data_IF_971804049816
#
_entry.id   IF_971804049816
#
_cell.length_a   1.000
_cell.length_b   1.000
_cell.length_c   1.000
_cell.angle_alpha   90.00
_cell.angle_beta   90.00
_cell.angle_gamma   90.00
#
_symmetry.space_group_name_H-M   'P 1'
#
loop_
_entity.id
_entity.type
_entity.pdbx_description
1 polymer ?
#
# COMPACT_ATOMS: atom_id res chain seq x y z
N UNK A 1 12.75 -24.53 -0.52
CA UNK A 1 11.42 -23.34 -1.56
C UNK A 1 12.38 -22.51 -2.29
N UNK A 2 12.56 -22.86 -3.85
CA UNK A 2 13.42 -22.31 -4.65
C UNK A 2 12.65 -20.74 -5.44
N UNK A 3 13.39 -19.73 -4.95
CA UNK A 3 12.12 -18.33 -5.86
C UNK A 3 13.10 -18.14 -7.21
N UNK A 4 12.71 -19.29 -8.39
CA UNK A 4 13.23 -18.57 -9.73
C UNK A 4 13.16 -17.26 -9.78
N UNK A 5 14.04 -16.82 -10.44
CA UNK A 5 14.47 -14.97 -11.52
C UNK A 5 14.50 -15.90 -12.31
N UNK A 6 13.54 -15.68 -13.36
CA UNK A 6 13.30 -15.35 -14.45
C UNK A 6 14.36 -14.53 -15.68
N UNK A 7 15.78 -14.99 -16.18
CA UNK A 7 16.61 -14.17 -17.16
C UNK A 7 15.71 -13.55 -18.19
N UNK A 8 16.64 -12.75 -19.20
CA UNK A 8 16.30 -12.24 -20.19
C UNK A 8 15.52 -10.69 -20.38
N UNK A 9 16.17 -10.05 -21.06
CA UNK A 9 17.29 -9.35 -21.90
C UNK A 9 18.01 -7.86 -22.32
N UNK A 10 18.37 -7.76 -21.64
CA UNK A 10 19.52 -6.54 -22.66
C UNK A 10 18.94 -5.42 -23.38
N UNK A 11 19.00 -3.91 -22.65
CA UNK A 11 19.34 -3.22 -23.37
C UNK A 11 20.51 -2.13 -23.44
N UNK A 12 21.11 -2.15 -24.30
CA UNK A 12 22.57 -1.10 -23.41
C UNK A 12 22.10 0.80 -24.47
N UNK A 13 22.82 1.39 -23.41
CA UNK A 13 22.85 2.69 -23.82
C UNK A 13 23.61 3.73 -22.90
N UNK A 14 25.28 3.60 -22.83
CA UNK A 14 26.13 4.35 -22.89
C UNK A 14 26.15 5.74 -21.73
N UNK A 15 27.03 5.64 -20.76
CA UNK A 15 26.97 6.18 -19.64
C UNK A 15 28.67 6.16 -19.56
N UNK A 16 29.45 6.76 -20.03
CA UNK A 16 31.17 7.15 -20.35
C UNK A 16 31.22 7.26 -18.46
N UNK A 17 31.73 6.47 -17.94
CA UNK A 17 31.98 6.66 -16.18
C UNK A 17 33.96 6.61 -15.94
N UNK A 18 34.34 7.49 -15.77
CA UNK A 18 36.25 7.60 -15.20
C UNK A 18 36.42 6.19 -14.67
N UNK A 19 37.41 5.43 -15.00
CA UNK A 19 38.01 4.41 -14.74
C UNK A 19 39.10 4.88 -13.58
N UNK A 20 38.47 4.40 -12.15
CA UNK A 20 39.75 4.61 -10.98
C UNK A 20 39.81 3.40 -10.64
N UNK A 21 41.05 2.57 -10.22
CA UNK A 21 41.57 1.24 -10.08
C UNK A 21 40.36 0.59 -9.14
N UNK A 22 39.95 -0.86 -9.28
CA UNK A 22 39.75 -1.64 -8.53
C UNK A 22 39.91 -2.92 -9.55
N UNK A 23 41.12 -4.01 -9.16
CA UNK A 23 40.91 -5.07 -9.76
C UNK A 23 40.26 -5.80 -9.08
N UNK A 24 39.12 -5.75 -9.51
CA UNK A 24 38.12 -7.09 -9.06
C UNK A 24 37.65 -7.88 -10.39
N UNK A 25 38.10 -9.05 -10.64
CA UNK A 25 38.32 -10.36 -11.06
C UNK A 25 36.58 -10.34 -11.15
N UNK A 26 36.04 -9.91 -12.29
CA UNK A 26 34.64 -10.53 -12.53
C UNK A 26 33.88 -11.55 -13.20
N UNK A 27 34.10 -12.50 -12.15
CA UNK A 27 33.99 -14.22 -12.55
C UNK A 27 32.22 -13.75 -13.15
N UNK A 28 31.64 -14.20 -13.62
CA UNK A 28 30.29 -14.09 -14.47
C UNK A 28 29.94 -15.44 -14.27
N UNK A 29 29.95 -15.60 -12.35
CA UNK A 29 28.47 -17.09 -11.94
C UNK A 29 27.15 -16.01 -12.19
N UNK A 30 26.45 -16.33 -12.95
CA UNK A 30 24.75 -16.22 -13.35
C UNK A 30 24.39 -16.01 -12.15
N UNK A 31 24.63 -15.61 -11.03
CA UNK A 31 23.83 -16.09 -9.11
C UNK A 31 23.95 -14.42 -9.05
N UNK A 32 22.70 -13.64 -8.88
CA UNK A 32 22.46 -12.79 -8.10
C UNK A 32 23.04 -12.89 -6.98
N UNK A 33 23.69 -11.68 -6.38
CA UNK A 33 24.44 -11.14 -5.44
C UNK A 33 23.14 -10.56 -4.12
N UNK A 34 23.13 -10.84 -3.21
CA UNK A 34 22.21 -10.06 -2.24
C UNK A 34 22.93 -9.03 -1.69
N UNK A 35 22.84 -7.68 -2.06
CA UNK A 35 23.56 -6.36 -1.82
C UNK A 35 22.73 -5.92 -0.16
N UNK A 36 23.64 -5.08 0.66
CA UNK A 36 22.85 -4.50 1.75
C UNK A 36 21.80 -3.14 0.97
N UNK A 37 21.20 -3.15 1.71
CA UNK A 37 19.89 -2.36 1.49
C UNK A 37 20.79 -0.32 2.15
N UNK A 38 20.49 0.17 0.57
CA UNK A 38 21.38 1.50 0.79
C UNK A 38 20.54 2.69 1.67
N UNK A 39 19.60 1.94 1.89
CA UNK A 39 18.48 3.51 2.90
C UNK A 39 17.95 2.16 4.04
N UNK A 40 17.32 2.75 5.25
CA UNK A 40 17.18 2.93 5.99
C UNK A 40 15.79 2.04 5.67
N UNK A 41 14.89 1.13 6.51
CA UNK A 41 13.72 0.32 6.02
C UNK A 41 12.52 1.41 5.88
N UNK A 42 12.14 2.42 6.51
CA UNK A 42 11.50 3.93 6.20
C UNK A 42 12.10 4.65 5.21
N UNK A 43 12.96 4.51 4.12
CA UNK A 43 13.18 5.25 3.35
C UNK A 43 13.78 4.74 1.72
N UNK A 44 13.23 5.35 1.06
CA UNK A 44 13.29 4.63 -0.55
C UNK A 44 14.66 5.61 -1.18
N UNK A 45 15.84 4.82 -1.54
CA UNK A 45 16.69 5.75 -2.69
C UNK A 45 16.43 5.87 -3.69
N UNK A 46 16.42 6.78 -4.55
CA UNK A 46 16.27 7.80 -5.49
C UNK A 46 17.24 7.82 -6.51
N UNK A 47 17.71 7.07 -7.36
CA UNK A 47 19.25 6.83 -8.10
C UNK A 47 19.49 9.00 -8.96
N UNK A 48 18.22 9.39 -9.06
CA UNK A 48 18.25 10.63 -9.80
C UNK A 48 18.91 11.56 -8.92
N UNK A 49 18.48 11.63 -7.21
CA UNK A 49 19.29 12.66 -6.55
C UNK A 49 20.23 11.54 -5.06
N UNK A 50 20.81 10.48 -5.73
CA UNK A 50 21.75 9.80 -5.14
C UNK A 50 21.76 9.78 -3.71
N UNK A 51 20.22 10.23 -3.49
CA UNK A 51 19.90 10.33 -1.60
C UNK A 51 18.97 9.05 -1.28
N UNK A 52 18.72 8.80 0.40
CA UNK A 52 17.14 8.46 0.86
C UNK A 52 16.40 9.16 1.07
N UNK A 53 15.00 9.25 0.23
CA UNK A 53 14.05 10.02 0.97
C UNK A 53 13.24 8.92 1.52
N UNK A 54 12.31 10.09 2.29
CA UNK A 54 10.95 9.76 2.64
C UNK A 54 10.08 9.48 1.60
N UNK A 55 8.98 8.48 1.62
CA UNK A 55 7.99 8.18 1.02
C UNK A 55 6.94 9.35 0.26
N UNK A 56 6.97 10.18 1.66
CA UNK A 56 5.77 11.45 1.57
C UNK A 56 6.82 12.71 1.02
N UNK A 57 7.83 12.34 0.43
CA UNK A 57 9.17 13.80 -0.12
C UNK A 57 8.02 14.09 -1.21
N UNK A 58 7.62 15.15 -0.99
CA UNK A 58 6.56 16.40 -2.40
C UNK A 58 8.16 16.52 -3.34
N UNK A 59 9.52 16.81 -2.76
CA UNK A 59 10.22 17.17 -3.62
C UNK A 59 10.33 16.12 -4.90
N UNK A 60 10.44 14.86 -4.46
CA UNK A 60 10.84 13.94 -5.35
C UNK A 60 9.23 13.71 -6.08
N UNK A 61 8.41 13.56 -5.54
CA UNK A 61 6.94 12.81 -6.18
C UNK A 61 5.95 13.80 -5.82
N UNK A 62 5.42 14.88 -7.17
CA UNK A 62 4.68 15.62 -7.32
C UNK A 62 3.19 15.13 -7.07
N UNK A 63 2.15 16.56 -6.85
CA UNK A 63 1.05 16.02 -7.44
C UNK A 63 0.12 15.21 -6.29
N UNK A 64 0.66 15.03 -5.20
CA UNK A 64 0.12 14.55 -3.99
C UNK A 64 0.43 13.20 -4.29
N UNK A 65 1.25 12.58 -4.92
CA UNK A 65 1.67 10.80 -4.82
C UNK A 65 2.82 11.11 -3.95
N UNK A 66 3.13 9.54 -3.49
CA UNK A 66 3.88 8.58 -2.84
C UNK A 66 5.22 8.34 -3.79
N UNK A 67 6.22 8.04 -2.78
CA UNK A 67 7.36 7.12 -3.55
C UNK A 67 7.45 5.73 -2.88
N UNK A 68 7.09 4.57 -4.17
CA UNK A 68 6.97 3.49 -3.64
C UNK A 68 8.32 2.72 -4.42
N UNK A 69 8.52 1.16 -3.45
CA UNK A 69 9.64 0.71 -4.34
C UNK A 69 8.82 -0.37 -5.27
N UNK A 70 9.17 -0.43 -6.46
CA UNK A 70 8.78 -1.84 -7.18
C UNK A 70 10.02 -3.06 -6.41
N UNK A 71 9.01 -4.14 -7.04
CA UNK A 71 9.76 -5.45 -6.91
C UNK A 71 10.63 -5.58 -7.11
N UNK A 72 11.63 -5.01 -8.20
CA UNK A 72 12.98 -4.46 -8.97
C UNK A 72 13.83 -3.92 -7.71
N UNK A 73 13.30 -2.94 -7.22
CA UNK A 73 14.19 -2.04 -6.23
C UNK A 73 14.26 -0.93 -7.33
N UNK A 74 13.32 -0.46 -8.06
CA UNK A 74 13.12 0.63 -8.56
C UNK A 74 12.26 1.64 -7.67
N UNK A 75 12.96 3.05 -7.77
CA UNK A 75 12.05 3.84 -6.67
C UNK A 75 10.62 4.72 -7.91
N UNK A 76 9.33 4.89 -7.55
CA UNK A 76 8.38 5.14 -8.42
C UNK A 76 7.56 5.83 -7.49
N UNK A 77 6.66 7.10 -8.37
CA UNK A 77 5.46 7.87 -8.13
C UNK A 77 4.17 7.28 -8.29
N UNK A 78 3.24 6.89 -7.15
CA UNK A 78 2.48 6.23 -7.79
C UNK A 78 1.54 7.01 -6.47
N UNK A 79 0.23 6.98 -6.90
CA UNK A 79 -0.74 7.47 -5.57
C UNK A 79 -0.94 6.64 -4.39
N UNK A 80 -1.25 7.32 -3.15
CA UNK A 80 -1.14 6.87 -1.81
C UNK A 80 -1.97 5.55 -1.94
N UNK A 81 -1.92 4.35 -1.37
CA UNK A 81 -2.92 3.24 -1.07
C UNK A 81 -4.35 3.65 -0.83
N UNK A 82 -5.41 3.16 -1.58
CA UNK A 82 -6.57 3.80 -1.48
C UNK A 82 -7.40 4.89 -2.58
N UNK A 83 -6.17 5.42 -3.07
CA UNK A 83 -6.26 6.48 -4.35
C UNK A 83 -6.03 5.71 -5.72
N UNK A 84 -6.60 6.80 -6.90
CA UNK A 84 -6.53 6.42 -7.69
C UNK A 84 -6.23 7.23 -9.15
N UNK A 85 -5.49 7.15 -9.53
CA UNK A 85 -4.89 8.34 -10.81
C UNK A 85 -6.49 8.44 -11.39
N UNK A 86 -6.89 9.50 -11.30
CA UNK A 86 -7.81 10.18 -12.50
C UNK A 86 -7.70 11.26 -13.26
N UNK A 87 -7.63 11.53 -14.20
CA UNK A 87 -6.90 12.69 -15.24
C UNK A 87 -9.09 12.97 -16.11
N UNK A 88 -8.82 14.38 -16.26
CA UNK A 88 -9.79 15.20 -16.44
C UNK A 88 -9.54 15.66 -18.14
N UNK A 89 -9.00 14.98 -18.70
CA UNK A 89 -8.74 14.97 -20.18
C UNK A 89 -7.60 16.71 -20.62
N UNK A 90 -7.13 17.27 -19.25
CA UNK A 90 -6.23 18.46 -18.91
C UNK A 90 -4.93 18.36 -18.67
N UNK A 91 -4.45 16.82 -18.39
CA UNK A 91 -3.70 16.22 -18.18
C UNK A 91 -3.21 16.44 -16.66
N UNK A 92 -3.85 16.86 -15.56
CA UNK A 92 -3.78 17.30 -14.05
C UNK A 92 -4.24 15.78 -13.90
N UNK A 93 -3.08 15.12 -13.31
CA UNK A 93 -3.49 13.62 -12.89
C UNK A 93 -3.81 13.67 -10.85
N UNK A 94 -4.62 14.05 -10.95
CA UNK A 94 -4.92 13.73 -8.91
C UNK A 94 -4.95 12.40 -8.62
N UNK A 95 -5.11 11.88 -7.08
CA UNK A 95 -4.87 11.14 -6.98
C UNK A 95 -6.10 11.52 -6.02
N UNK A 96 -7.49 10.57 -6.56
CA UNK A 96 -8.62 10.45 -5.70
C UNK A 96 -9.17 9.12 -5.08
N UNK A 97 -9.48 9.41 -3.84
CA UNK A 97 -9.94 8.33 -2.84
C UNK A 97 -10.90 7.30 -3.61
N UNK A 98 -10.55 6.10 -3.58
CA UNK A 98 -11.76 4.89 -4.27
C UNK A 98 -13.03 4.99 -3.34
N UNK A 99 -14.24 5.45 -3.91
CA UNK A 99 -15.93 5.15 -3.54
C UNK A 99 -15.67 6.55 -2.75
N UNK A 100 -14.92 7.93 -3.46
CA UNK A 100 -15.02 9.14 -3.33
C UNK A 100 -16.48 9.58 -4.49
N UNK A 101 -16.96 11.08 -3.96
CA UNK A 101 -17.55 11.51 -4.79
C UNK A 101 -16.94 11.54 -6.84
N UNK A 102 -15.54 11.90 -6.18
CA UNK A 102 -14.61 12.07 -7.24
C UNK A 102 -14.73 13.39 -8.05
N UNK A 103 -13.79 14.06 -8.42
CA UNK A 103 -14.11 15.75 -9.72
C UNK A 103 -15.08 15.53 -10.46
N UNK A 104 -15.02 14.54 -11.26
CA UNK A 104 -15.58 14.26 -12.68
C UNK A 104 -17.23 13.11 -12.83
N UNK A 105 -17.00 12.47 -11.48
CA UNK A 105 -18.31 11.72 -10.94
C UNK A 105 -19.69 12.55 -11.46
N UNK A 106 -20.79 12.01 -11.78
CA UNK A 106 -22.34 12.64 -11.80
C UNK A 106 -22.32 12.46 -10.31
N UNK A 107 -23.79 12.87 -9.70
CA UNK A 107 -24.25 13.07 -8.72
C UNK A 107 -24.55 11.55 -8.59
N UNK A 108 -24.69 10.91 -7.36
CA UNK A 108 -24.84 9.49 -7.07
C UNK A 108 -23.89 8.70 -7.73
N UNK A 109 -23.37 9.37 -8.09
CA UNK A 109 -21.86 8.63 -8.67
C UNK A 109 -20.16 8.38 -7.52
N UNK A 110 -19.60 7.26 -7.63
CA UNK A 110 -18.22 7.30 -7.32
C UNK A 110 -17.61 6.83 -8.02
N UNK A 111 -15.87 6.86 -6.99
CA UNK A 111 -14.91 5.92 -8.20
C UNK A 111 -14.53 4.98 -7.95
N UNK A 112 -14.93 3.83 -8.59
CA UNK A 112 -15.61 2.74 -8.37
C UNK A 112 -14.38 1.51 -9.36
N UNK A 113 -14.75 0.71 -9.09
CA UNK A 113 -14.30 -0.56 -10.09
C UNK A 113 -15.64 -1.64 -10.69
N UNK A 114 -15.29 -1.88 -12.28
CA UNK A 114 -16.53 -2.71 -11.86
C UNK A 114 -16.15 -4.63 -12.22
N UNK A 115 -14.72 -4.48 -12.03
CA UNK A 115 -13.79 -5.71 -11.66
C UNK A 115 -12.66 -4.91 -11.16
N UNK A 116 -12.11 -6.21 -11.11
CA UNK A 116 -10.45 -6.45 -10.27
C UNK A 116 -9.51 -6.05 -11.28
N UNK A 117 -9.61 -6.41 -12.86
CA UNK A 117 -9.08 -6.41 -14.09
C UNK A 117 -9.28 -4.94 -14.70
N UNK A 118 -10.28 -4.54 -14.28
CA UNK A 118 -10.66 -3.03 -14.84
C UNK A 118 -10.22 -1.84 -14.23
N UNK A 119 -10.03 -0.63 -14.86
CA UNK A 119 -9.61 0.64 -14.55
C UNK A 119 -10.67 1.20 -13.69
N UNK A 120 -10.05 1.73 -12.73
CA UNK A 120 -11.63 2.81 -12.14
C UNK A 120 -12.09 3.31 -12.66
N UNK A 121 -13.48 3.41 -12.60
CA UNK A 121 -14.27 4.64 -13.60
C UNK A 121 -15.33 5.07 -12.51
N UNK A 122 -16.36 6.07 -12.84
CA UNK A 122 -16.99 6.38 -12.24
C UNK A 122 -18.48 5.65 -12.19
N UNK A 123 -19.09 4.94 -11.08
CA UNK A 123 -20.13 3.83 -10.97
C UNK A 123 -20.90 4.55 -10.22
N UNK A 124 -22.23 4.08 -10.32
CA UNK A 124 -23.23 4.29 -8.88
C UNK A 124 -22.60 3.79 -7.34
N UNK A 125 -22.76 4.37 -6.31
CA UNK A 125 -22.22 4.01 -5.46
C UNK A 125 -23.20 2.65 -5.24
N UNK A 126 -22.18 1.52 -4.74
CA UNK A 126 -22.17 0.74 -4.04
C UNK A 126 -22.93 0.61 -3.13
N UNK A 127 -23.18 1.58 -2.25
CA UNK A 127 -24.30 1.48 -1.28
C UNK A 127 -25.21 2.81 -1.02
N UNK A 128 -25.29 3.08 -1.99
CA UNK A 128 -26.28 3.57 -2.30
C UNK A 128 -26.90 5.27 -1.62
N UNK A 129 -25.77 5.79 -1.60
CA UNK A 129 -25.02 6.81 -1.32
C UNK A 129 -24.38 6.72 0.20
N UNK A 130 -24.44 6.07 1.05
CA UNK A 130 -23.67 6.19 2.69
C UNK A 130 -21.83 6.34 1.83
N UNK A 131 -21.51 6.18 0.69
CA UNK A 131 -20.00 6.67 0.41
C UNK A 131 -19.89 8.09 0.60
N UNK A 132 -21.15 8.25 -0.44
CA UNK A 132 -21.01 9.96 -0.36
C UNK A 132 -21.29 11.22 0.53
N UNK A 133 -21.88 10.24 1.40
CA UNK A 133 -22.05 10.76 2.63
C UNK A 133 -21.11 10.83 4.10
N UNK A 134 -19.46 9.91 3.38
CA UNK A 134 -19.02 9.31 4.73
C UNK A 134 -18.25 10.62 4.96
N UNK A 135 -17.82 10.65 6.43
CA UNK A 135 -17.10 11.19 6.96
C UNK A 135 -15.73 11.28 6.30
N UNK A 136 -14.80 12.56 6.21
CA UNK A 136 -13.70 12.91 5.66
C UNK A 136 -12.75 11.75 6.42
N UNK A 137 -11.88 11.44 6.19
CA UNK A 137 -10.85 10.31 6.73
C UNK A 137 -11.25 8.79 7.24
N UNK A 138 -12.94 8.95 6.88
CA UNK A 138 -13.57 7.29 7.69
C UNK A 138 -13.21 6.60 6.54
N UNK A 139 -13.34 5.05 6.90
CA UNK A 139 -13.19 3.82 5.29
C UNK A 139 -14.74 4.07 4.58
N UNK A 140 -14.36 3.39 3.79
CA UNK A 140 -15.64 3.12 2.99
C UNK A 140 -16.36 2.09 3.23
N UNK A 141 -17.64 2.19 2.82
CA UNK A 141 -18.62 1.14 2.86
C UNK A 141 -18.55 0.45 1.87
N UNK A 142 -18.64 -1.23 1.96
CA UNK A 142 -18.87 -1.91 0.92
C UNK A 142 -20.21 -3.06 0.61
N UNK A 143 -21.13 -3.41 -0.09
CA UNK A 143 -22.02 -4.51 0.07
C UNK A 143 -21.36 -5.89 0.42
N UNK A 144 -21.70 -6.69 1.66
CA UNK A 144 -22.13 -7.47 2.15
C UNK A 144 -21.81 -8.78 0.93
N UNK A 145 -21.03 -9.64 0.69
CA UNK A 145 -21.42 -11.01 0.01
C UNK A 145 -22.64 -11.92 0.40
N UNK A 146 -23.09 -11.69 1.62
CA UNK A 146 -23.93 -12.15 1.92
C UNK A 146 -25.40 -11.87 1.80
N UNK A 147 -25.12 -10.85 1.97
CA UNK A 147 -27.16 -9.36 2.22
C UNK A 147 -26.84 -8.40 1.53
N UNK A 148 -25.78 -8.46 0.52
CA UNK A 148 -25.80 -6.99 0.27
C UNK A 148 -25.73 -5.91 0.63
N UNK A 149 -25.86 -6.17 2.49
CA UNK A 149 -25.99 -4.87 3.41
C UNK A 149 -24.41 -4.62 3.44
N UNK A 150 -24.48 -2.75 3.29
CA UNK A 150 -23.58 -2.04 3.27
C UNK A 150 -22.52 -1.59 5.00
N UNK A 151 -21.56 -2.13 5.02
CA UNK A 151 -20.61 -2.08 6.68
C UNK A 151 -19.64 -1.77 6.06
N UNK A 152 -18.92 -0.67 7.13
CA UNK A 152 -17.79 -0.04 6.89
C UNK A 152 -16.70 -1.03 7.00
N UNK A 153 -15.94 -0.90 6.03
CA UNK A 153 -14.49 -1.38 5.63
C UNK A 153 -13.46 -1.05 7.62
N UNK A 154 -13.22 -2.44 7.72
CA UNK A 154 -12.27 -2.30 9.30
C UNK A 154 -13.35 -2.90 10.20
N UNK A 155 -15.05 -2.90 10.61
CA UNK A 155 -15.35 -3.43 11.77
C UNK A 155 -15.21 -4.48 11.92
N UNK A 156 -15.35 -4.73 13.09
CA UNK A 156 -15.19 -5.50 13.89
C UNK A 156 -16.47 -6.05 14.61
N UNK A 157 -17.24 -5.44 15.53
CA UNK A 157 -17.97 -5.43 16.24
C UNK A 157 -19.54 -5.19 15.54
N UNK A 158 -20.45 -5.82 15.99
CA UNK A 158 -22.27 -6.29 15.69
C UNK A 158 -21.99 -6.64 13.81
N UNK A 159 -20.75 -6.66 12.87
CA UNK A 159 -20.97 -7.26 11.58
C UNK A 159 -20.51 -8.53 11.86
N UNK A 160 -18.87 -9.09 12.23
CA UNK A 160 -18.03 -10.00 12.07
C UNK A 160 -18.42 -10.58 13.41
N UNK A 161 -17.71 -11.87 13.44
CA UNK A 161 -17.85 -12.37 14.66
C UNK A 161 -16.19 -12.22 14.96
N UNK A 162 -16.25 -12.56 16.41
CA UNK A 162 -14.80 -12.02 17.56
C UNK A 162 -13.58 -12.88 16.66
N UNK A 163 -12.67 -11.53 16.52
CA UNK A 163 -11.47 -12.10 15.96
C UNK A 163 -11.48 -11.81 14.27
N UNK A 164 -12.39 -11.90 13.73
CA UNK A 164 -12.35 -11.66 11.93
C UNK A 164 -12.89 -9.58 12.10
N UNK A 165 -12.51 -9.45 10.61
CA UNK A 165 -12.64 -7.85 10.64
C UNK A 165 -12.95 -8.14 9.20
N UNK A 166 -14.02 -6.87 9.28
CA UNK A 166 -14.90 -6.89 7.90
C UNK A 166 -14.12 -6.14 6.19
N UNK A 167 -13.60 -6.85 5.61
CA UNK A 167 -12.97 -6.54 4.54
C UNK A 167 -13.30 -6.57 3.17
N UNK A 168 -12.63 -6.17 2.41
CA UNK A 168 -12.90 -6.00 0.67
C UNK A 168 -12.39 -7.81 0.21
N UNK A 169 -13.10 -8.37 -0.72
CA UNK A 169 -12.71 -8.82 -1.37
C UNK A 169 -12.39 -8.59 -2.54
N UNK A 170 -11.27 -8.37 -3.25
CA UNK A 170 -11.03 -8.62 -4.50
C UNK A 170 -11.50 -8.84 -5.47
N UNK A 171 -11.16 -10.40 -5.94
CA UNK A 171 -11.97 -10.61 -6.86
C UNK A 171 -13.32 -10.70 -7.09
N UNK A 172 -14.29 -10.45 -6.02
CA UNK A 172 -15.77 -10.12 -6.27
C UNK A 172 -16.06 -8.76 -5.81
N UNK A 173 -15.73 -7.85 -5.27
CA UNK A 173 -15.58 -6.56 -5.12
C UNK A 173 -16.37 -6.54 -3.80
N UNK A 174 -16.84 -7.43 -2.89
CA UNK A 174 -17.84 -7.19 -2.21
C UNK A 174 -17.38 -7.17 -0.72
N UNK A 175 -18.04 -7.10 0.43
CA UNK A 175 -17.62 -6.91 2.07
C UNK A 175 -17.42 -8.86 2.32
N UNK A 176 -16.75 -8.65 3.01
CA UNK A 176 -16.34 -10.44 3.39
C UNK A 176 -15.76 -10.66 5.03
N UNK A 177 -16.07 -11.03 6.35
CA UNK A 177 -15.79 -11.10 7.49
C UNK A 177 -14.25 -12.33 7.46
N UNK A 178 -13.14 -11.86 7.24
CA UNK A 178 -11.78 -12.40 6.97
C UNK A 178 -10.96 -12.17 8.53
N UNK A 179 -10.15 -13.02 8.89
CA UNK A 179 -8.75 -12.78 9.36
C UNK A 179 -7.70 -11.82 8.76
N UNK A 180 -7.25 -11.55 9.58
CA UNK A 180 -5.98 -10.62 9.20
C UNK A 180 -4.94 -11.25 8.05
N UNK A 181 -4.59 -12.51 8.95
CA UNK A 181 -3.52 -13.34 7.95
C UNK A 181 -4.29 -13.93 6.54
N UNK A 182 -5.43 -14.14 6.51
CA UNK A 182 -6.35 -14.33 5.13
C UNK A 182 -6.45 -12.90 4.37
N UNK A 183 -6.43 -11.90 5.41
CA UNK A 183 -5.98 -10.60 4.05
C UNK A 183 -4.76 -10.53 3.32
N UNK A 184 -3.62 -11.45 4.06
CA UNK A 184 -2.11 -10.97 3.66
C UNK A 184 -1.42 -10.43 4.78
N UNK A 185 -2.24 -10.00 5.61
CA UNK A 185 -1.28 -9.27 6.72
C UNK A 185 -0.38 -10.66 7.53
N UNK A 186 0.84 -9.92 8.00
CA UNK A 186 1.65 -10.92 8.57
C UNK A 186 1.43 -10.46 10.42
N UNK A 187 1.04 -11.35 10.45
CA UNK A 187 0.74 -11.36 12.42
C UNK A 187 2.13 -11.95 12.79
N UNK A 188 3.09 -10.89 13.41
CA UNK A 188 4.44 -10.88 14.22
C UNK A 188 4.11 -11.40 15.54
N UNK A 189 4.51 -12.50 15.87
CA UNK A 189 4.80 -13.15 17.22
C UNK A 189 5.92 -12.44 17.79
N UNK A 190 5.85 -12.44 19.43
CA UNK A 190 6.89 -11.55 20.14
C UNK A 190 8.23 -12.08 19.98
N UNK A 191 8.43 -12.78 19.53
CA UNK A 191 10.13 -13.25 18.83
C UNK A 191 10.24 -12.97 17.53
N UNK A 192 9.56 -12.73 16.81
CA UNK A 192 9.17 -11.81 15.08
C UNK A 192 9.62 -10.48 15.76
N UNK A 193 8.51 -9.77 16.66
CA UNK A 193 9.06 -8.50 16.77
C UNK A 193 9.94 -8.19 17.56
N UNK A 194 11.04 -8.88 18.25
CA UNK A 194 12.30 -8.73 19.14
C UNK A 194 13.09 -8.79 18.05
N UNK A 195 13.25 -9.69 16.80
CA UNK A 195 14.23 -9.78 16.15
C UNK A 195 13.93 -8.87 14.90
N UNK A 196 13.01 -8.31 14.85
CA UNK A 196 12.82 -7.34 13.83
C UNK A 196 13.20 -5.89 14.93
N UNK A 197 12.72 -5.54 15.88
CA UNK A 197 13.38 -4.47 16.54
C UNK A 197 14.97 -4.44 16.64
N UNK A 198 15.33 -5.39 16.92
CA UNK A 198 16.86 -5.67 16.95
C UNK A 198 17.54 -5.49 15.84
N UNK A 199 16.61 -5.77 14.50
CA UNK A 199 17.40 -5.99 13.47
C UNK A 199 17.16 -4.40 12.66
N UNK A 200 16.09 -3.89 13.09
CA UNK A 200 16.18 -2.56 12.48
C UNK A 200 15.69 -1.75 13.03
N UNK A 201 15.58 -1.53 14.24
CA UNK A 201 15.00 -0.79 15.68
C UNK A 201 13.70 -0.70 15.99
N UNK A 202 13.23 -0.08 16.93
CA UNK A 202 12.60 0.04 17.71
C UNK A 202 11.29 0.76 16.80
N UNK A 203 11.54 1.69 16.27
CA UNK A 203 10.40 2.68 15.53
C UNK A 203 10.56 2.91 14.26
N UNK A 204 9.63 2.11 13.69
CA UNK A 204 8.42 3.30 12.79
C UNK A 204 7.83 4.22 13.19
N UNK A 205 8.96 5.22 12.77
CA UNK A 205 8.02 6.43 13.29
C UNK A 205 6.88 6.66 13.12
N UNK A 206 5.93 7.06 13.71
CA UNK A 206 4.16 7.05 13.59
C UNK A 206 4.55 8.14 12.72
N UNK A 207 4.35 8.81 11.71
CA UNK A 207 4.47 9.78 10.53
C UNK A 207 2.69 9.38 10.66
N UNK A 208 2.24 10.80 11.51
CA UNK A 208 0.90 11.38 12.08
C UNK A 208 -0.11 11.07 11.08
N UNK A 209 0.27 10.79 9.51
CA UNK A 209 -0.56 10.44 8.48
C UNK A 209 -1.14 8.98 8.42
N UNK A 210 -0.71 7.65 9.28
CA UNK A 210 -0.77 6.55 9.29
C UNK A 210 -1.96 6.11 10.18
N UNK A 211 -2.08 7.00 10.91
CA UNK A 211 -3.23 7.41 12.44
C UNK A 211 -4.71 7.68 11.39
N UNK A 212 -4.91 8.60 10.77
CA UNK A 212 -6.14 8.23 10.16
C UNK A 212 -6.64 7.78 8.51
N UNK A 213 -6.00 6.28 8.42
CA UNK A 213 -6.39 5.52 8.07
C UNK A 213 -6.19 4.01 8.21
N UNK A 214 -5.42 3.44 9.05
CA UNK A 214 -5.38 2.28 10.04
C UNK A 214 -6.31 2.38 11.16
N UNK A 215 -7.70 2.09 11.05
CA UNK A 215 -8.64 1.79 12.42
C UNK A 215 -7.64 1.05 13.95
N UNK A 216 -7.83 2.03 14.63
CA UNK A 216 -7.77 1.26 15.68
C UNK A 216 -6.36 -0.15 15.83
N UNK A 217 -5.22 -0.06 15.89
CA UNK A 217 -4.36 -0.58 16.29
C UNK A 217 -3.96 -0.51 18.50
N UNK A 218 -5.30 -0.41 18.57
CA UNK A 218 -5.33 -1.31 20.12
C UNK A 218 -4.67 -2.07 20.29
N UNK A 219 -3.72 -2.08 21.31
CA UNK A 219 -2.68 -3.42 21.67
C UNK A 219 -3.98 -3.75 22.61
N UNK A 220 -4.99 -4.30 22.62
CA UNK A 220 -5.40 -5.53 23.38
C UNK A 220 -4.71 -6.61 23.50
N UNK A 221 -4.02 -6.58 25.00
CA UNK A 221 -3.39 -7.29 25.73
C UNK A 221 -2.35 -6.93 26.58
N UNK A 222 -3.15 -6.58 28.10
CA UNK A 222 -2.84 -7.53 29.12
C UNK A 222 -3.67 -6.91 30.43
N UNK A 223 -4.75 -8.14 30.39
CA UNK A 223 -5.24 -8.34 31.70
C UNK A 223 -4.63 -7.77 32.90
N UNK A 224 -5.94 -7.26 33.53
CA UNK A 224 -5.88 -6.95 35.24
C UNK A 224 -5.61 -8.58 36.18
N UNK A 225 -4.06 -8.25 36.62
CA UNK A 225 -4.47 -9.19 37.58
C UNK A 225 -3.94 -8.45 39.41
N UNK A 226 -5.34 -8.33 40.04
CA UNK A 226 -5.12 -7.68 41.43
C UNK A 226 -4.05 -8.73 42.17
N UNK A 227 -3.18 -8.44 42.92
CA UNK A 227 -3.50 -8.42 44.46
C UNK A 227 -2.76 -7.26 45.17
#
# INVERSE_FOLDING_TARGET
MELKCSSLLIITLFATLVISNAQGVVRSDHKGHCAPRLCPPDRIFVPATQQCHDPQDTSVCPDSRELFLTAYGTAICDCPVGTVESSNGLNVVVCEPILSKGHFCKEGQVIWFKDFNSPAQCLPDPCHGKNLQRLPGSLPFVPSQNNGECHQLGQTSGVCLPGLIYALHLPTLSGVCETLENLGYEQFNQTDLAFLNRRYGKTVVKNNALVDNFGQMQLFGTWSMGY
#
